data_IF_585184276283
#
_entry.id   IF_585184276283
#
_cell.length_a   1.000
_cell.length_b   1.000
_cell.length_c   1.000
_cell.angle_alpha   90.00
_cell.angle_beta   90.00
_cell.angle_gamma   90.00
#
_symmetry.space_group_name_H-M   'P 1'
#
loop_
_entity.id
_entity.type
_entity.pdbx_description
1 polymer ?
#
# COMPACT_ATOMS: atom_id res chain seq x y z
N UNK A 1 6.30 15.40 -5.58
CA UNK A 1 5.66 14.36 -6.19
C UNK A 1 6.48 13.16 -6.72
N UNK A 2 6.23 12.24 -5.57
CA UNK A 2 7.58 11.02 -6.31
C UNK A 2 6.95 10.05 -7.40
N UNK A 3 8.30 9.93 -8.91
CA UNK A 3 8.00 9.64 -9.83
C UNK A 3 7.79 8.11 -9.94
N UNK A 4 7.48 7.85 -10.92
CA UNK A 4 7.67 6.45 -11.24
C UNK A 4 9.46 5.83 -10.97
N UNK A 5 9.77 6.79 -11.43
CA UNK A 5 11.72 6.55 -11.40
C UNK A 5 11.85 6.85 -10.00
N UNK A 6 11.79 7.50 -9.16
CA UNK A 6 12.27 8.00 -7.38
C UNK A 6 11.45 6.65 -7.08
N UNK A 7 10.45 5.81 -7.26
CA UNK A 7 9.79 4.53 -6.71
C UNK A 7 10.50 3.39 -7.43
N UNK A 8 11.48 3.27 -8.36
CA UNK A 8 12.13 2.46 -8.94
C UNK A 8 13.19 2.31 -8.08
N UNK A 9 13.95 3.59 -7.91
CA UNK A 9 15.07 4.24 -7.17
C UNK A 9 15.20 3.26 -5.42
N UNK A 10 13.79 4.25 -5.28
CA UNK A 10 13.98 3.32 -3.72
C UNK A 10 13.69 1.84 -3.21
N UNK A 11 12.86 1.29 -4.39
CA UNK A 11 12.86 0.15 -4.44
C UNK A 11 14.23 -0.73 -4.11
N UNK A 12 15.27 -0.07 -4.98
CA UNK A 12 16.08 -0.59 -5.10
C UNK A 12 17.44 -0.51 -3.93
N UNK A 13 17.37 0.64 -3.30
CA UNK A 13 17.59 1.13 -2.10
C UNK A 13 17.47 -0.23 -1.17
N UNK A 14 16.08 0.12 -0.93
CA UNK A 14 15.35 -1.61 -0.52
C UNK A 14 15.59 -2.80 -0.46
N UNK A 15 15.82 -3.15 -1.32
CA UNK A 15 16.31 -4.73 -1.90
C UNK A 15 18.16 -4.20 -1.48
N UNK A 16 18.55 -3.67 -1.56
CA UNK A 16 19.92 -3.83 -0.90
C UNK A 16 20.32 -3.72 0.53
N UNK A 17 18.96 -3.33 1.51
CA UNK A 17 18.91 -4.03 2.82
C UNK A 17 18.19 -5.28 3.18
N UNK A 18 17.81 -6.36 2.50
CA UNK A 18 18.32 -7.57 2.53
C UNK A 18 16.61 -7.72 3.18
N UNK A 19 15.86 -7.16 2.05
CA UNK A 19 14.36 -6.92 2.61
C UNK A 19 14.04 -7.75 0.84
N UNK A 20 12.69 -8.61 1.61
CA UNK A 20 11.79 -9.62 0.34
C UNK A 20 11.27 -8.37 -0.91
N UNK A 21 11.91 -8.17 -1.74
CA UNK A 21 11.36 -6.86 -2.09
C UNK A 21 10.48 -7.33 -3.78
N UNK A 22 10.65 -8.57 -4.05
CA UNK A 22 9.88 -9.05 -4.96
C UNK A 22 8.36 -9.27 -5.05
N UNK A 23 7.83 -9.02 -3.70
CA UNK A 23 6.55 -8.43 -3.09
C UNK A 23 6.24 -7.38 -3.26
N UNK A 24 6.92 -6.84 -2.61
CA UNK A 24 7.09 -4.94 -3.32
C UNK A 24 6.81 -4.03 -4.07
N UNK A 25 7.32 -4.78 -5.15
CA UNK A 25 7.70 -4.46 -6.76
C UNK A 25 6.40 -4.79 -7.07
N UNK A 26 5.72 -5.75 -7.06
CA UNK A 26 4.65 -6.55 -7.09
C UNK A 26 3.19 -6.03 -7.02
N UNK A 27 3.02 -5.20 -5.49
CA UNK A 27 2.71 -4.79 -4.80
C UNK A 27 2.33 -3.30 -6.01
N UNK A 28 3.42 -3.02 -5.95
CA UNK A 28 3.25 -1.19 -6.43
C UNK A 28 3.02 -1.33 -7.95
N UNK A 29 3.67 -2.48 -8.55
CA UNK A 29 3.63 -2.44 -9.99
C UNK A 29 2.46 -2.61 -10.55
N UNK A 30 1.47 -3.63 -9.76
CA UNK A 30 -0.04 -3.94 -9.78
C UNK A 30 -1.07 -2.94 -9.42
N UNK A 31 -1.24 -1.83 -8.49
CA UNK A 31 -1.20 -0.99 -8.20
C UNK A 31 -1.51 0.54 -8.46
N UNK A 32 -0.34 0.26 -9.51
CA UNK A 32 0.03 1.55 -9.84
C UNK A 32 -1.37 1.94 -11.09
N UNK A 33 -2.22 2.28 -11.09
CA UNK A 33 -3.22 2.80 -11.89
C UNK A 33 -3.06 4.51 -11.84
N UNK A 34 -3.12 5.18 -13.07
CA UNK A 34 -3.39 6.32 -12.96
C UNK A 34 -4.08 7.35 -11.66
N UNK A 35 -5.22 6.94 -11.08
CA UNK A 35 -6.15 7.16 -10.34
C UNK A 35 -5.87 7.37 -8.95
N UNK A 36 -5.07 5.99 -8.60
CA UNK A 36 -4.68 6.13 -7.46
C UNK A 36 -3.17 6.51 -7.17
N UNK A 37 -2.87 7.89 -5.82
CA UNK A 37 -1.85 8.38 -5.39
C UNK A 37 -0.74 7.05 -5.32
N UNK A 38 0.44 7.72 -5.45
CA UNK A 38 1.40 6.85 -5.28
C UNK A 38 1.81 6.59 -3.48
N UNK A 39 2.36 5.13 -3.14
CA UNK A 39 1.97 5.47 -1.62
C UNK A 39 3.68 6.02 -1.48
N UNK A 40 3.48 6.05 0.21
CA UNK A 40 4.46 6.30 1.09
C UNK A 40 4.96 4.77 1.55
N UNK A 41 6.66 4.34 0.94
CA UNK A 41 7.12 2.73 1.68
C UNK A 41 8.13 2.91 2.23
N UNK A 42 8.43 2.56 3.36
CA UNK A 42 9.75 2.23 4.28
C UNK A 42 9.37 1.08 5.07
N UNK A 43 10.79 0.78 5.51
CA UNK A 43 11.01 0.40 6.15
C UNK A 43 10.55 -0.11 7.61
N UNK A 44 10.31 -0.74 8.62
CA UNK A 44 9.99 -1.02 9.94
C UNK A 44 11.10 -2.12 10.37
N UNK A 45 12.06 -1.70 10.84
CA UNK A 45 13.31 -2.59 11.29
C UNK A 45 12.80 -2.67 12.99
N UNK A 46 11.54 -3.73 13.49
CA UNK A 46 11.19 -3.78 14.71
C UNK A 46 11.38 -4.98 15.59
N UNK A 47 12.88 -6.09 14.73
CA UNK A 47 13.09 -7.69 15.02
C UNK A 47 12.45 -8.44 14.26
N UNK A 48 11.78 -8.33 13.27
CA UNK A 48 11.65 -8.58 11.71
C UNK A 48 11.42 -7.53 10.54
N UNK A 49 11.93 -7.82 9.67
CA UNK A 49 12.12 -7.04 8.75
C UNK A 49 10.63 -6.80 8.35
N UNK A 50 9.83 -5.70 8.16
CA UNK A 50 8.99 -6.00 7.59
C UNK A 50 8.66 -4.57 6.74
N UNK A 51 7.95 -4.54 5.54
CA UNK A 51 7.82 -3.38 4.81
C UNK A 51 6.25 -2.45 5.17
N UNK A 52 6.50 -1.44 5.36
CA UNK A 52 5.63 -0.56 5.06
C UNK A 52 4.63 0.55 4.16
N UNK A 53 3.45 -0.09 3.67
CA UNK A 53 3.20 0.72 2.73
C UNK A 53 1.69 1.62 3.18
N UNK A 54 1.70 3.00 2.91
CA UNK A 54 0.72 4.11 3.46
C UNK A 54 0.23 4.40 2.37
N UNK A 55 -0.90 5.00 2.49
CA UNK A 55 -1.60 5.47 1.46
C UNK A 55 -2.41 6.93 2.20
N UNK A 56 -2.45 7.70 1.73
CA UNK A 56 -3.63 9.52 1.62
C UNK A 56 -4.32 9.20 0.39
N UNK A 57 -6.31 8.98 0.76
CA UNK A 57 -6.46 9.02 0.03
C UNK A 57 -7.86 9.69 0.10
N UNK A 58 -8.13 10.84 -0.23
CA UNK A 58 -9.03 11.96 0.41
C UNK A 58 -8.79 11.53 2.01
N UNK A 59 -10.05 11.05 2.44
CA UNK A 59 -10.21 11.10 4.03
C UNK A 59 -10.16 9.90 4.25
N UNK A 60 -9.28 8.75 3.65
CA UNK A 60 -8.99 7.60 4.49
C UNK A 60 -7.21 7.46 4.27
N UNK A 61 -6.83 6.92 5.27
CA UNK A 61 -5.48 6.49 5.61
C UNK A 61 -5.57 5.29 5.34
N UNK A 62 -4.76 4.52 4.64
CA UNK A 62 -4.13 3.35 4.46
C UNK A 62 -2.88 2.50 4.98
N UNK A 63 -2.69 1.83 5.72
CA UNK A 63 -1.66 0.99 6.04
C UNK A 63 -1.21 -0.50 5.83
N UNK A 64 -0.54 -0.85 4.94
CA UNK A 64 -0.21 -2.18 4.46
C UNK A 64 1.13 -2.48 5.32
N UNK A 65 1.54 -3.27 6.45
CA UNK A 65 2.64 -3.41 7.15
C UNK A 65 2.39 -5.19 6.76
N UNK A 66 4.03 -5.44 5.87
CA UNK A 66 3.78 -6.59 4.80
C UNK A 66 5.40 -7.31 5.65
N UNK A 67 5.45 -8.73 6.08
CA UNK A 67 5.94 -9.48 7.20
C UNK A 67 6.05 -10.45 6.23
N UNK A 68 7.19 -11.19 5.61
CA UNK A 68 7.16 -11.89 4.76
C UNK A 68 6.07 -12.14 3.48
N UNK A 69 4.94 -13.14 3.23
CA UNK A 69 4.16 -13.41 3.11
C UNK A 69 2.98 -13.05 3.29
N UNK A 70 2.58 -12.78 4.51
CA UNK A 70 1.44 -12.30 5.47
C UNK A 70 1.63 -10.82 5.08
N UNK A 71 0.52 -9.99 4.94
CA UNK A 71 0.19 -8.46 5.59
C UNK A 71 -0.69 -7.95 6.24
N UNK A 72 -0.36 -7.13 6.39
CA UNK A 72 -1.46 -6.24 8.08
C UNK A 72 -2.17 -5.37 6.91
N UNK A 73 -3.40 -5.50 6.64
CA UNK A 73 -3.86 -4.00 6.29
C UNK A 73 -4.95 -3.45 7.20
N UNK A 74 -4.34 -1.53 7.43
CA UNK A 74 -5.51 -1.27 8.03
C UNK A 74 -6.18 -0.15 7.20
N UNK A 75 -6.94 0.34 6.95
CA UNK A 75 -8.30 1.42 6.64
C UNK A 75 -8.81 2.41 7.29
N UNK A 76 -8.69 3.60 7.58
CA UNK A 76 -9.20 4.56 8.34
C UNK A 76 -9.80 5.64 8.05
N UNK A 77 -10.90 5.91 7.77
CA UNK A 77 -11.97 7.29 6.97
C UNK A 77 -11.68 8.09 8.49
N UNK A 78 -10.90 9.35 8.27
CA UNK A 78 -11.15 10.85 8.93
C UNK A 78 -12.85 11.50 9.07
N UNK A 79 -12.91 11.57 10.23
CA UNK A 79 -13.66 12.52 11.20
C UNK A 79 -15.28 10.99 11.18
N UNK A 80 -14.78 9.91 10.56
CA UNK A 80 -15.74 9.16 10.92
C UNK A 80 -15.19 8.04 11.77
N UNK A 81 -15.78 7.07 12.52
CA UNK A 81 -14.95 5.85 13.43
C UNK A 81 -15.87 4.99 12.60
N UNK A 82 -15.22 4.94 10.62
CA UNK A 82 -15.11 3.43 9.87
C UNK A 82 -13.82 3.48 10.40
N UNK A 83 -13.33 2.13 10.12
CA UNK A 83 -12.27 1.46 9.98
C UNK A 83 -12.65 0.31 9.15
N UNK A 84 -11.38 -0.74 8.43
CA UNK A 84 -11.46 -1.86 7.94
C UNK A 84 -10.00 -2.71 8.29
N UNK A 85 -10.08 -3.57 8.77
CA UNK A 85 -8.65 -4.43 9.25
C UNK A 85 -8.92 -5.51 8.49
N UNK A 86 -7.70 -6.26 7.80
CA UNK A 86 -7.73 -7.46 7.25
C UNK A 86 -6.11 -7.93 7.07
N UNK A 87 -6.23 -9.27 7.66
CA UNK A 87 -5.11 -10.10 7.41
C UNK A 87 -5.34 -10.87 5.84
N UNK A 88 -3.88 -10.13 5.66
CA UNK A 88 -3.71 -10.93 3.40
C UNK A 88 -2.74 -11.95 3.36
N UNK A 89 -3.10 -12.77 2.87
CA UNK A 89 -1.75 -13.72 2.53
C UNK A 89 -1.58 -13.38 0.84
N UNK A 90 -0.75 -12.85 0.86
CA UNK A 90 0.55 -12.03 -0.20
C UNK A 90 1.06 -12.79 -1.44
N UNK A 91 0.98 -14.52 -1.42
CA UNK A 91 1.08 -15.31 -2.10
C UNK A 91 -0.27 -15.51 -2.75
N UNK A 92 -1.64 -14.99 -2.26
CA UNK A 92 -2.97 -15.23 -3.36
C UNK A 92 -2.91 -14.22 -4.19
N UNK A 93 -3.29 -14.53 -5.31
CA UNK A 93 -3.38 -13.56 -6.33
C UNK A 93 -4.85 -12.72 -5.96
N UNK A 94 -5.72 -13.20 -5.30
CA UNK A 94 -6.89 -12.81 -5.40
C UNK A 94 -6.92 -11.56 -4.00
N UNK A 95 -5.57 -11.59 -2.94
CA UNK A 95 -5.43 -10.45 -2.23
C UNK A 95 -5.22 -9.13 -2.83
N UNK A 96 -4.42 -9.02 -4.26
CA UNK A 96 -4.47 -7.80 -4.68
C UNK A 96 -5.13 -7.42 -5.59
N UNK A 97 -6.13 -8.23 -6.29
CA UNK A 97 -7.73 -7.70 -6.30
C UNK A 97 -8.21 -6.64 -5.79
N UNK A 98 -8.33 -7.42 -4.72
CA UNK A 98 -9.01 -7.02 -2.95
C UNK A 98 -8.19 -5.67 -2.98
N UNK A 99 -7.18 -5.56 -2.60
CA UNK A 99 -6.32 -4.08 -2.36
C UNK A 99 -6.74 -2.90 -3.47
N UNK A 100 -6.58 -3.49 -5.12
CA UNK A 100 -6.82 -2.58 -5.76
C UNK A 100 -8.05 -2.11 -6.16
N UNK A 101 -9.29 -3.09 -5.83
CA UNK A 101 -10.43 -2.55 -5.51
C UNK A 101 -10.97 -1.86 -3.96
N UNK A 102 -10.33 -1.86 -3.32
CA UNK A 102 -10.37 -1.05 -1.95
C UNK A 102 -9.73 0.21 -2.18
N UNK A 103 -8.70 0.54 -2.40
CA UNK A 103 -7.99 1.70 -3.22
C UNK A 103 -8.37 2.64 -4.03
N UNK A 104 -9.40 1.93 -5.39
CA UNK A 104 -9.68 2.45 -5.95
C UNK A 104 -11.22 2.70 -5.71
N UNK A 105 -12.17 2.04 -4.46
CA UNK A 105 -13.73 2.15 -4.33
C UNK A 105 -12.65 3.92 -3.34
N UNK A 106 -11.82 3.96 -2.34
CA UNK A 106 -11.32 5.56 -1.84
C UNK A 106 -10.84 6.24 -2.65
N UNK A 107 -10.53 5.98 -3.92
CA UNK A 107 -10.20 6.85 -4.65
C UNK A 107 -11.30 7.85 -5.58
N UNK A 108 -12.01 6.92 -5.65
CA UNK A 108 -13.23 7.18 -6.44
C UNK A 108 -14.21 7.87 -5.64
N UNK A 109 -14.73 7.37 -4.03
CA UNK A 109 -15.55 8.20 -2.97
C UNK A 109 -14.72 9.82 -2.75
N UNK A 110 -12.76 9.62 -2.79
CA UNK A 110 -12.29 10.84 -2.54
C UNK A 110 -12.86 11.85 -4.25
N UNK A 111 -12.88 11.22 -5.29
CA UNK A 111 -13.37 12.11 -6.44
C UNK A 111 -15.03 12.50 -6.61
N UNK A 112 -15.61 11.75 -5.85
CA UNK A 112 -17.18 12.30 -5.44
C UNK A 112 -17.58 13.46 -4.39
N UNK A 113 -16.84 13.11 -3.47
CA UNK A 113 -16.92 14.45 -2.67
C UNK A 113 -16.07 15.99 -3.03
N UNK A 114 -15.06 15.58 -3.86
CA UNK A 114 -14.60 16.81 -4.20
C UNK A 114 -15.27 17.66 -5.42
N UNK A 115 -16.46 17.54 -5.74
CA UNK A 115 -17.73 18.10 -6.39
C UNK A 115 -18.15 18.86 -5.61
#
# INVERSE_FOLDING_TARGET
>A
MPTIEHTHHRINELRAQGADTEVLEMVIQRMIDHDIPMPYLYYVDTGNSSIMVEWTIGNWEVSIDVDNEIAQYYAFKYHTDIDHELMLDMNDSATYTTLKERLENYAMEASLAGR
#
